data_IF_060655547991
#
_entry.id   IF_060655547991
#
_cell.length_a   1.000
_cell.length_b   1.000
_cell.length_c   1.000
_cell.angle_alpha   90.00
_cell.angle_beta   90.00
_cell.angle_gamma   90.00
#
_symmetry.space_group_name_H-M   'P 1'
#
loop_
_entity.id
_entity.type
_entity.pdbx_description
1 polymer ?
#
# COMPACT_ATOMS: atom_id res chain seq x y z
N UNK A 1 -16.60 -43.47 -14.42
CA UNK A 1 -17.37 -42.72 -16.41
C UNK A 1 -17.79 -41.32 -15.91
N UNK A 2 -17.24 -40.40 -16.19
CA UNK A 2 -17.53 -38.73 -16.45
C UNK A 2 -18.96 -38.52 -15.67
N UNK A 3 -18.69 -37.13 -15.31
CA UNK A 3 -18.72 -36.12 -15.49
C UNK A 3 -20.45 -35.18 -15.16
N UNK A 4 -20.34 -33.92 -14.74
CA UNK A 4 -19.92 -32.82 -14.57
C UNK A 4 -20.72 -31.80 -13.95
N UNK A 5 -20.19 -30.75 -13.26
CA UNK A 5 -20.00 -29.23 -12.68
C UNK A 5 -21.46 -28.81 -12.57
N UNK A 6 -21.72 -28.02 -12.39
CA UNK A 6 -22.25 -26.45 -12.27
C UNK A 6 -22.28 -26.03 -11.39
N UNK A 7 -22.01 -24.98 -10.32
CA UNK A 7 -21.86 -23.95 -9.16
C UNK A 7 -20.74 -22.97 -9.76
N UNK A 8 -22.21 -21.93 -10.68
CA UNK A 8 -21.45 -20.67 -11.08
C UNK A 8 -21.72 -19.78 -10.02
N UNK A 9 -20.19 -19.35 -9.59
CA UNK A 9 -19.42 -18.30 -8.64
C UNK A 9 -20.64 -16.51 -10.02
N UNK A 10 -21.13 -16.38 -9.85
CA UNK A 10 -21.43 -15.22 -10.44
C UNK A 10 -20.43 -14.02 -9.41
N UNK A 11 -20.12 -13.38 -9.42
CA UNK A 11 -19.91 -11.41 -9.41
C UNK A 11 -19.99 -10.81 -10.27
N UNK A 12 -20.53 -9.88 -9.85
CA UNK A 12 -20.82 -8.61 -11.09
C UNK A 12 -20.96 -7.55 -9.75
N UNK A 13 -19.97 -6.41 -10.41
CA UNK A 13 -20.37 -5.35 -9.93
C UNK A 13 -20.26 -4.41 -10.98
N UNK A 14 -20.98 -3.83 -11.49
CA UNK A 14 -21.17 -2.74 -12.49
C UNK A 14 -21.57 -1.16 -11.95
N UNK A 15 -21.38 -0.14 -11.66
CA UNK A 15 -21.72 1.22 -11.54
C UNK A 15 -20.76 2.02 -12.07
N UNK A 16 -21.67 2.74 -13.33
CA UNK A 16 -21.62 3.72 -14.06
C UNK A 16 -21.59 4.71 -13.16
N UNK A 17 -21.59 5.62 -13.10
CA UNK A 17 -21.85 7.35 -13.27
C UNK A 17 -20.82 8.47 -14.13
N UNK A 18 -21.23 9.46 -14.89
CA UNK A 18 -20.46 10.01 -15.74
C UNK A 18 -20.19 11.37 -15.17
N UNK A 19 -19.00 11.80 -15.28
CA UNK A 19 -18.38 13.54 -15.02
C UNK A 19 -18.52 14.62 -16.57
N UNK A 20 -18.92 15.54 -15.75
CA UNK A 20 -18.57 16.43 -17.35
C UNK A 20 -17.79 17.39 -16.28
N UNK A 21 -17.16 17.98 -17.63
CA UNK A 21 -15.81 18.63 -17.39
C UNK A 21 -15.89 19.79 -17.46
N UNK A 22 -14.96 20.58 -16.43
CA UNK A 22 -15.28 22.19 -16.04
C UNK A 22 -14.13 22.69 -17.63
N UNK A 23 -14.40 23.49 -18.01
CA UNK A 23 -13.54 24.28 -19.23
C UNK A 23 -13.11 25.55 -18.81
N UNK A 24 -11.50 25.49 -18.41
CA UNK A 24 -11.01 27.16 -18.05
C UNK A 24 -10.94 27.83 -18.98
N UNK A 25 -11.91 29.31 -19.19
CA UNK A 25 -11.54 30.76 -20.01
C UNK A 25 -10.68 31.33 -19.19
N UNK A 26 -9.38 31.60 -19.76
CA UNK A 26 -8.37 32.43 -19.01
C UNK A 26 -8.76 34.15 -19.41
N UNK A 27 -9.23 34.85 -18.55
CA UNK A 27 -8.67 36.14 -19.04
C UNK A 27 -7.78 37.13 -18.06
N UNK A 28 -6.81 38.26 -18.44
CA UNK A 28 -6.08 38.71 -17.51
C UNK A 28 -7.05 40.27 -17.43
N UNK A 29 -7.21 40.20 -15.87
CA UNK A 29 -6.98 41.43 -15.10
C UNK A 29 -6.08 42.34 -14.16
N UNK A 30 -5.62 42.92 -15.13
CA UNK A 30 -4.55 43.96 -14.00
C UNK A 30 -5.72 44.64 -13.73
N UNK A 31 -4.52 44.35 -11.99
CA UNK A 31 -5.53 45.86 -11.22
C UNK A 31 -3.97 45.86 -9.96
N UNK A 32 -3.98 47.65 -9.99
CA UNK A 32 -2.95 48.20 -9.30
C UNK A 32 -3.92 48.57 -8.04
N UNK A 33 -3.26 48.26 -6.50
CA UNK A 33 -3.63 48.40 -5.66
C UNK A 33 -2.84 48.91 -4.97
N UNK A 34 -2.97 50.21 -4.60
CA UNK A 34 -1.66 51.07 -3.59
C UNK A 34 -2.10 50.46 -2.30
N UNK A 35 -1.33 50.10 -1.22
CA UNK A 35 -1.11 50.51 0.30
C UNK A 35 -2.38 50.44 1.00
N UNK A 36 -2.13 49.25 1.74
CA UNK A 36 -2.05 49.01 3.29
C UNK A 36 -1.51 47.81 4.44
N UNK A 37 -0.81 48.87 4.91
CA UNK A 37 0.18 48.07 6.14
C UNK A 37 -0.37 47.17 6.59
N UNK A 38 -0.86 45.76 6.40
CA UNK A 38 -1.01 44.83 7.53
C UNK A 38 0.42 44.03 7.81
N UNK A 39 1.32 44.22 8.81
CA UNK A 39 2.06 42.94 9.00
C UNK A 39 1.44 41.65 8.30
N UNK A 40 2.16 41.39 7.42
CA UNK A 40 1.95 39.79 7.02
C UNK A 40 2.96 38.76 8.21
N UNK A 41 2.10 38.27 9.23
CA UNK A 41 2.27 37.44 9.93
C UNK A 41 2.57 36.21 9.23
N UNK A 42 3.44 35.98 8.47
CA UNK A 42 3.97 34.55 7.67
C UNK A 42 3.79 33.89 8.76
N UNK A 43 2.92 32.81 8.80
CA UNK A 43 2.66 31.73 9.69
C UNK A 43 3.19 31.03 9.19
N UNK A 44 4.84 31.03 10.03
CA UNK A 44 5.90 29.82 9.41
C UNK A 44 5.29 28.58 10.43
N UNK A 45 3.49 28.44 9.67
CA UNK A 45 3.28 27.10 9.83
C UNK A 45 4.27 26.58 9.81
N UNK A 46 5.32 25.75 11.01
CA UNK A 46 6.34 24.64 11.41
C UNK A 46 4.91 23.35 11.30
N UNK A 47 5.35 22.93 9.66
CA UNK A 47 4.43 21.85 9.56
C UNK A 47 5.16 20.26 10.30
N UNK A 48 4.39 20.23 11.43
CA UNK A 48 5.00 19.98 12.27
C UNK A 48 5.69 18.53 12.20
N UNK A 49 6.86 18.04 12.24
CA UNK A 49 7.46 17.31 11.60
C UNK A 49 6.87 15.94 11.62
N UNK A 50 6.83 14.75 10.55
CA UNK A 50 5.47 14.06 10.32
C UNK A 50 6.86 12.66 10.40
N UNK A 51 6.23 12.22 11.70
CA UNK A 51 7.23 11.70 12.43
C UNK A 51 6.68 10.08 12.84
N UNK A 52 5.49 9.63 12.08
CA UNK A 52 4.43 8.42 12.63
C UNK A 52 4.72 7.87 10.80
N UNK A 53 5.11 6.70 11.27
CA UNK A 53 5.57 5.17 10.13
C UNK A 53 4.84 4.55 10.44
N UNK A 54 4.27 4.25 8.91
CA UNK A 54 3.20 2.99 9.21
C UNK A 54 3.84 1.45 8.24
N UNK A 55 4.60 0.55 8.54
CA UNK A 55 5.00 -0.50 7.69
C UNK A 55 3.99 -1.56 7.51
N UNK A 56 3.66 -1.66 5.96
CA UNK A 56 2.85 -2.84 5.52
C UNK A 56 3.57 -3.89 4.54
N UNK A 57 3.39 -5.01 5.44
CA UNK A 57 4.07 -6.15 4.66
C UNK A 57 3.44 -6.79 3.16
N UNK A 58 4.37 -7.01 2.90
CA UNK A 58 3.80 -7.74 1.22
C UNK A 58 2.92 -9.16 2.10
N UNK A 59 2.09 -10.10 0.23
CA UNK A 59 2.08 -11.26 0.72
C UNK A 59 2.74 -12.19 0.98
N UNK A 60 2.46 -13.60 1.43
CA UNK A 60 3.27 -14.47 1.86
C UNK A 60 4.51 -14.17 2.57
N UNK A 61 4.72 -12.91 3.40
CA UNK A 61 5.60 -12.60 4.09
C UNK A 61 4.45 -12.06 5.48
N UNK A 62 5.51 -11.75 6.57
CA UNK A 62 4.98 -10.88 7.76
C UNK A 62 5.92 -9.78 7.91
N UNK A 63 5.33 -8.97 9.22
CA UNK A 63 6.24 -7.83 9.94
C UNK A 63 7.66 -8.35 9.97
N UNK A 64 8.09 -9.28 10.43
CA UNK A 64 9.10 -9.44 10.03
C UNK A 64 10.46 -9.05 9.43
N UNK A 65 10.06 -9.25 8.05
CA UNK A 65 10.65 -8.20 7.26
C UNK A 65 11.16 -6.84 7.30
N UNK A 66 10.10 -6.37 8.28
CA UNK A 66 10.51 -4.99 8.08
C UNK A 66 11.34 -4.41 9.99
N UNK A 67 11.85 -5.69 10.14
CA UNK A 67 12.93 -5.59 11.51
C UNK A 67 14.06 -4.47 11.23
N UNK A 68 15.00 -4.79 10.34
CA UNK A 68 16.02 -3.71 10.48
C UNK A 68 15.58 -2.62 9.81
N UNK A 69 14.64 -2.09 8.86
CA UNK A 69 13.81 -0.37 9.01
C UNK A 69 13.20 -0.38 9.88
N UNK A 70 12.48 -0.97 10.52
CA UNK A 70 11.95 -0.63 12.01
C UNK A 70 13.13 0.05 13.44
N UNK A 71 13.94 -0.94 13.52
CA UNK A 71 15.18 -0.20 13.83
C UNK A 71 15.99 1.25 13.56
N UNK A 72 16.61 0.86 12.39
CA UNK A 72 16.49 2.10 11.95
C UNK A 72 15.93 3.50 12.40
N UNK A 73 14.81 3.35 11.41
CA UNK A 73 13.89 4.47 11.80
C UNK A 73 13.43 5.20 13.28
N UNK A 74 13.12 4.11 14.14
CA UNK A 74 13.09 4.30 15.42
C UNK A 74 14.79 4.75 16.06
N UNK A 75 16.05 4.15 15.52
CA UNK A 75 16.90 5.33 15.72
C UNK A 75 17.10 6.62 15.57
N UNK A 76 16.27 6.66 14.53
CA UNK A 76 16.14 8.22 14.00
C UNK A 76 15.11 9.30 14.87
N UNK A 77 14.39 8.62 15.82
CA UNK A 77 13.03 9.36 16.51
C UNK A 77 11.80 9.39 15.69
N UNK A 78 11.70 8.08 14.92
CA UNK A 78 10.61 8.34 14.37
C UNK A 78 9.45 7.20 15.49
N UNK A 79 8.04 7.62 15.35
CA UNK A 79 7.10 6.29 15.76
C UNK A 79 6.67 5.52 14.60
N UNK A 80 7.36 4.44 15.06
CA UNK A 80 6.83 3.12 13.73
C UNK A 80 5.95 2.24 14.49
N UNK A 81 5.33 1.77 13.73
CA UNK A 81 4.06 0.74 13.91
C UNK A 81 4.52 -0.24 12.53
N UNK A 82 3.85 -1.89 12.85
CA UNK A 82 4.49 -2.76 12.05
C UNK A 82 2.71 -3.61 11.67
N UNK A 83 1.99 -3.19 10.72
CA UNK A 83 0.66 -3.78 10.39
C UNK A 83 0.91 -5.56 10.70
N UNK A 84 0.29 -6.13 10.89
CA UNK A 84 -0.03 -7.40 11.04
C UNK A 84 -1.55 -7.72 9.89
N UNK A 85 -1.23 -7.88 8.46
CA UNK A 85 -2.43 -8.01 7.83
C UNK A 85 -2.66 -9.48 7.97
N UNK A 86 -3.94 -9.52 7.91
CA UNK A 86 -4.92 -10.96 8.28
C UNK A 86 -4.35 -11.65 6.82
N UNK A 87 -4.35 -10.87 5.39
CA UNK A 87 -3.89 -11.73 4.11
C UNK A 87 -4.48 -12.40 3.67
N UNK A 88 -6.19 -12.47 4.47
CA UNK A 88 -7.93 -12.94 3.73
C UNK A 88 -8.11 -12.27 2.57
N UNK A 89 -8.38 -10.92 2.51
CA UNK A 89 -8.73 -10.15 1.44
C UNK A 89 -8.22 -8.78 1.62
N UNK A 90 -8.45 -7.70 0.53
CA UNK A 90 -7.65 -6.67 0.54
C UNK A 90 -8.33 -6.08 1.50
N UNK A 91 -9.80 -6.02 1.83
CA UNK A 91 -11.01 -4.96 2.80
C UNK A 91 -10.28 -5.60 4.32
N UNK A 92 -10.28 -6.62 4.54
CA UNK A 92 -9.49 -7.03 5.80
C UNK A 92 -7.94 -6.26 6.19
N UNK A 93 -7.22 -6.54 5.44
CA UNK A 93 -6.03 -5.71 5.41
C UNK A 93 -6.26 -4.73 5.32
N UNK A 94 -6.84 -3.47 4.54
CA UNK A 94 -7.03 -1.91 4.75
C UNK A 94 -7.94 -2.01 5.99
N UNK A 95 -9.32 -2.45 6.54
CA UNK A 95 -9.26 -2.41 7.71
C UNK A 95 -8.53 -2.52 9.00
N UNK A 96 -7.65 -3.47 9.09
CA UNK A 96 -5.95 -3.50 10.10
C UNK A 96 -5.45 -2.09 10.10
N UNK A 97 -4.93 -1.96 8.85
CA UNK A 97 -3.95 -0.99 8.78
C UNK A 97 -4.76 0.53 9.18
N UNK A 98 -6.01 0.40 9.16
CA UNK A 98 -6.68 1.83 9.26
C UNK A 98 -7.02 1.55 10.19
N UNK A 99 -6.92 0.86 11.33
CA UNK A 99 -7.43 0.88 13.26
C UNK A 99 -5.36 0.96 13.54
N UNK A 100 -4.27 1.14 12.95
CA UNK A 100 -3.12 1.07 13.36
C UNK A 100 -2.97 2.90 13.21
N UNK A 101 -3.33 2.80 11.85
CA UNK A 101 -3.16 4.87 11.33
C UNK A 101 -4.21 5.14 12.67
N UNK A 102 -5.69 5.09 12.89
CA UNK A 102 -5.82 5.67 14.30
C UNK A 102 -5.24 5.79 15.51
N UNK A 103 -5.06 4.82 15.86
CA UNK A 103 -3.59 4.76 16.58
C UNK A 103 -2.26 5.53 16.79
N UNK A 104 -2.36 6.10 15.96
CA UNK A 104 -1.17 7.10 15.70
C UNK A 104 -1.56 8.92 16.11
N UNK A 105 -0.66 9.09 16.76
CA UNK A 105 -0.96 10.47 17.53
C UNK A 105 -0.39 11.68 16.63
N UNK A 106 -0.78 11.68 15.17
CA UNK A 106 -1.08 12.51 14.40
C UNK A 106 -0.58 12.26 12.20
N UNK A 107 -0.01 12.76 12.16
CA UNK A 107 0.19 12.83 10.82
C UNK A 107 0.95 11.38 10.29
N UNK A 108 0.56 10.67 9.23
CA UNK A 108 0.88 9.52 8.78
C UNK A 108 1.58 9.09 7.59
N UNK A 109 2.82 8.57 7.41
CA UNK A 109 3.35 7.95 6.01
C UNK A 109 3.07 6.45 6.21
N UNK A 110 2.22 6.12 5.28
CA UNK A 110 2.20 4.49 4.63
C UNK A 110 3.34 4.08 4.23
N UNK A 111 4.27 3.37 4.43
CA UNK A 111 5.36 2.45 3.54
C UNK A 111 4.48 0.81 2.90
N UNK A 112 4.50 0.35 2.15
CA UNK A 112 3.85 -0.54 1.32
C UNK A 112 4.74 -1.47 0.66
N UNK A 113 5.10 -2.55 0.97
CA UNK A 113 5.76 -3.65 0.11
C UNK A 113 5.21 -4.62 -0.22
N UNK A 114 5.81 -4.88 -1.82
CA UNK A 114 5.04 -5.46 -2.67
C UNK A 114 3.39 -5.55 -3.05
N UNK A 115 2.79 -6.69 -2.10
CA UNK A 115 1.35 -6.62 -2.26
C UNK A 115 0.76 -5.40 -1.35
N UNK A 116 1.49 -4.94 -0.16
CA UNK A 116 1.21 -4.17 0.56
C UNK A 116 1.16 -2.63 -0.18
N UNK A 117 1.58 -2.45 -1.04
CA UNK A 117 1.03 -1.48 -2.10
C UNK A 117 -0.17 -1.17 -2.26
N UNK A 118 -1.24 -2.53 -2.90
CA UNK A 118 -2.23 -1.69 -2.84
C UNK A 118 -3.01 -1.85 -1.69
N UNK A 119 -2.77 -2.39 -0.45
CA UNK A 119 -3.36 -1.98 0.78
C UNK A 119 -3.13 -0.51 1.28
N UNK A 120 -1.60 0.14 0.66
CA UNK A 120 -1.83 1.31 1.36
C UNK A 120 -2.17 2.07 0.55
N UNK A 121 -2.59 1.81 -0.73
CA UNK A 121 -3.21 2.75 -1.96
C UNK A 121 -5.04 2.85 -1.56
N UNK A 122 -5.14 1.80 -0.72
CA UNK A 122 -6.53 1.89 -0.15
C UNK A 122 -6.77 2.47 0.87
N UNK A 123 -5.86 2.39 2.01
CA UNK A 123 -5.70 2.97 3.51
C UNK A 123 -5.48 4.72 3.04
N UNK A 124 -4.56 4.19 2.21
CA UNK A 124 -4.09 5.83 1.84
C UNK A 124 -5.20 7.29 1.82
N UNK A 125 -6.64 6.75 1.82
CA UNK A 125 -7.46 7.95 1.61
C UNK A 125 -7.91 8.12 2.83
N UNK A 126 -7.25 8.14 4.11
CA UNK A 126 -7.64 8.19 5.27
C UNK A 126 -7.04 9.56 5.70
N UNK A 127 -7.53 10.81 6.08
CA UNK A 127 -7.15 11.93 6.40
C UNK A 127 -5.98 12.26 7.28
N UNK A 128 -5.64 11.17 8.02
CA UNK A 128 -4.44 11.17 8.85
C UNK A 128 -2.72 11.16 7.84
N UNK A 129 -2.92 10.10 6.96
CA UNK A 129 -2.33 9.86 5.98
C UNK A 129 -1.66 11.26 4.66
N UNK A 130 -0.63 11.69 5.33
CA UNK A 130 -0.08 12.61 4.20
C UNK A 130 1.10 11.97 3.05
N UNK A 131 1.07 10.84 2.93
CA UNK A 131 2.32 10.57 2.35
C UNK A 131 2.28 8.46 2.30
N UNK A 132 2.36 7.99 0.59
CA UNK A 132 2.63 6.65 0.45
C UNK A 132 4.11 6.72 -0.32
N UNK A 133 4.80 5.61 1.03
CA UNK A 133 5.55 5.51 0.22
C UNK A 133 5.93 3.42 -0.54
N UNK A 134 6.20 3.47 -1.76
CA UNK A 134 5.65 2.24 -2.42
C UNK A 134 7.22 1.62 -2.39
N UNK A 135 7.51 0.35 -1.73
CA UNK A 135 8.86 -0.51 -1.92
C UNK A 135 8.80 -1.81 -3.02
N UNK A 136 8.94 -2.13 -3.63
CA UNK A 136 9.16 -2.73 -4.91
C UNK A 136 7.29 -3.58 -4.69
N UNK A 137 6.48 -2.66 -5.02
CA UNK A 137 5.30 -2.71 -4.53
C UNK A 137 4.18 -2.45 -5.65
N UNK A 138 2.81 -3.08 -5.85
CA UNK A 138 2.23 -2.34 -6.48
C UNK A 138 1.25 -1.46 -6.05
N UNK A 139 1.49 -0.14 -7.66
CA UNK A 139 0.52 0.71 -7.30
C UNK A 139 -0.53 0.59 -7.96
N UNK A 140 -2.07 0.63 -8.13
CA UNK A 140 -2.65 -0.02 -8.95
C UNK A 140 -3.69 1.31 -9.10
N UNK A 141 -4.30 1.78 -9.84
CA UNK A 141 -4.92 3.03 -10.85
C UNK A 141 -6.63 2.47 -9.96
N UNK A 142 -7.09 3.47 -10.03
CA UNK A 142 -8.81 3.38 -9.80
C UNK A 142 -8.86 2.25 -10.97
N UNK A 143 -9.77 0.99 -10.09
CA UNK A 143 -10.14 0.29 -11.09
C UNK A 143 -9.20 -1.09 -11.35
N UNK A 144 -8.04 -1.43 -10.97
CA UNK A 144 -6.91 -2.09 -11.12
C UNK A 144 -7.08 -2.99 -10.20
N UNK A 145 -6.56 -3.80 -9.99
CA UNK A 145 -6.21 -4.93 -8.93
C UNK A 145 -4.88 -5.57 -9.13
N UNK A 146 -4.26 -6.22 -8.13
CA UNK A 146 -2.74 -6.79 -8.01
C UNK A 146 -3.29 -7.75 -8.81
N UNK A 147 -3.98 -8.89 -9.73
CA UNK A 147 -4.27 -9.44 -10.76
C UNK A 147 -4.33 -8.96 -11.74
N UNK A 148 -4.78 -8.09 -12.24
CA UNK A 148 -4.98 -7.27 -13.41
C UNK A 148 -3.11 -7.22 -14.12
N UNK A 149 -2.82 -6.45 -12.79
CA UNK A 149 -1.62 -5.83 -13.40
C UNK A 149 -0.45 -7.07 -13.49
N UNK A 150 -0.52 -8.22 -12.79
CA UNK A 150 0.39 -9.32 -13.15
C UNK A 150 0.24 -10.17 -14.03
N UNK A 151 -1.62 -9.73 -14.60
CA UNK A 151 -1.53 -10.58 -16.01
C UNK A 151 -0.59 -11.02 -16.91
N UNK A 152 0.13 -10.06 -17.53
CA UNK A 152 0.91 -10.16 -18.55
C UNK A 152 2.25 -10.09 -18.40
N UNK A 153 3.03 -10.56 -17.83
CA UNK A 153 4.34 -10.83 -17.24
C UNK A 153 5.63 -10.84 -18.36
N UNK A 154 6.20 -9.94 -18.51
CA UNK A 154 7.23 -9.88 -19.87
C UNK A 154 7.69 -11.72 -19.93
N UNK A 155 8.47 -12.09 -20.83
CA UNK A 155 8.76 -13.14 -20.71
C UNK A 155 10.47 -13.12 -20.28
N UNK A 156 10.35 -14.43 -19.21
CA UNK A 156 11.11 -14.68 -18.33
C UNK A 156 11.25 -13.94 -17.20
N UNK A 157 10.15 -13.15 -17.07
CA UNK A 157 9.72 -12.74 -15.56
C UNK A 157 10.37 -13.71 -14.24
N UNK A 158 10.63 -13.79 -13.28
CA UNK A 158 10.89 -14.30 -12.42
C UNK A 158 9.52 -14.84 -11.93
N UNK A 159 8.94 -15.96 -11.51
CA UNK A 159 7.82 -16.55 -11.49
C UNK A 159 7.71 -16.87 -9.51
N UNK A 160 6.86 -16.05 -8.31
CA UNK A 160 6.97 -16.37 -7.45
C UNK A 160 6.49 -18.23 -7.13
N UNK A 161 6.81 -18.83 -6.31
CA UNK A 161 7.11 -20.40 -6.10
C UNK A 161 5.63 -20.75 -5.91
N UNK A 162 5.01 -20.16 -6.03
CA UNK A 162 3.51 -20.17 -5.81
C UNK A 162 2.94 -21.97 -6.16
N UNK A 163 2.24 -22.40 -4.74
CA UNK A 163 1.61 -24.09 -4.89
C UNK A 163 0.08 -23.66 -5.49
N UNK A 164 -0.16 -24.94 -5.92
CA UNK A 164 -1.98 -24.63 -6.01
C UNK A 164 -2.49 -24.38 -4.97
N UNK A 165 -3.16 -23.41 -5.45
CA UNK A 165 -4.51 -23.31 -4.08
C UNK A 165 -4.96 -24.38 -3.38
N UNK A 166 -4.89 -24.14 -2.24
CA UNK A 166 -5.75 -25.17 -1.65
C UNK A 166 -6.90 -24.37 -0.53
N UNK A 167 -8.02 -24.58 -0.63
CA UNK A 167 -9.18 -24.00 -0.01
C UNK A 167 -9.36 -22.94 -0.12
N UNK A 168 -8.64 -21.84 -1.66
CA UNK A 168 -8.91 -20.66 -1.74
C UNK A 168 -7.72 -20.01 -1.32
N UNK A 169 -7.06 -20.23 -0.67
CA UNK A 169 -5.59 -19.62 -0.15
C UNK A 169 -4.53 -19.66 -1.11
N UNK A 170 -3.41 -19.43 -1.26
CA UNK A 170 -2.39 -19.54 -1.62
C UNK A 170 -0.96 -19.86 -0.99
N UNK A 171 0.08 -20.81 -1.15
CA UNK A 171 1.07 -21.03 -0.39
C UNK A 171 2.52 -21.12 -0.82
N UNK A 172 3.08 -20.66 -0.89
CA UNK A 172 4.44 -21.38 -1.75
C UNK A 172 4.91 -22.24 -1.14
N UNK A 173 6.09 -22.94 -1.83
CA UNK A 173 7.04 -23.51 -1.82
C UNK A 173 8.03 -23.34 -0.73
N UNK A 174 7.81 -23.86 0.03
CA UNK A 174 9.13 -23.37 1.51
C UNK A 174 10.81 -23.55 1.09
N UNK A 175 10.94 -24.51 0.54
CA UNK A 175 12.04 -25.02 -0.52
C UNK A 175 12.92 -24.10 -1.39
N UNK A 176 11.99 -23.02 -1.98
CA UNK A 176 12.51 -22.00 -3.27
C UNK A 176 12.07 -20.59 -2.48
N UNK A 177 11.34 -20.50 -1.28
CA UNK A 177 10.96 -19.52 -0.93
C UNK A 177 12.68 -18.47 -0.59
N UNK A 178 13.49 -18.79 0.45
CA UNK A 178 14.70 -17.81 0.48
C UNK A 178 15.41 -17.56 -1.00
N UNK A 179 15.35 -18.03 -1.92
CA UNK A 179 15.84 -17.73 -3.59
C UNK A 179 14.82 -16.76 -3.87
N UNK A 180 14.00 -17.16 -3.76
CA UNK A 180 13.10 -15.61 -4.13
C UNK A 180 11.98 -14.66 -3.60
N UNK A 181 12.38 -14.83 -2.60
CA UNK A 181 11.84 -13.43 -1.73
C UNK A 181 13.04 -13.20 -0.16
N UNK A 182 14.19 -13.81 0.01
CA UNK A 182 14.59 -13.71 1.07
C UNK A 182 16.20 -14.09 0.74
N UNK A 183 16.62 -13.44 -0.50
CA UNK A 183 17.81 -13.99 -1.02
C UNK A 183 18.78 -13.10 -0.17
N UNK A 184 18.93 -12.26 -0.07
CA UNK A 184 19.85 -11.02 1.09
C UNK A 184 19.92 -11.56 2.51
N UNK A 185 18.46 -12.08 3.13
CA UNK A 185 18.79 -12.44 4.44
C UNK A 185 19.71 -13.43 5.20
N UNK A 186 20.09 -13.39 5.97
CA UNK A 186 20.69 -15.17 7.12
C UNK A 186 19.52 -15.87 6.64
N UNK A 187 20.69 -16.95 6.39
CA UNK A 187 19.71 -18.15 5.97
C UNK A 187 18.32 -18.88 7.19
N UNK A 188 18.67 -18.86 8.56
CA UNK A 188 18.30 -19.08 9.61
C UNK A 188 17.10 -18.28 9.67
N UNK A 189 17.15 -16.64 9.42
CA UNK A 189 16.39 -15.81 9.03
C UNK A 189 14.95 -15.88 8.42
N UNK A 190 15.25 -16.48 6.71
CA UNK A 190 14.61 -16.79 5.57
C UNK A 190 13.89 -18.16 5.92
N UNK A 191 14.69 -19.31 6.73
CA UNK A 191 13.57 -20.36 7.30
C UNK A 191 12.75 -20.19 8.22
N UNK A 192 13.32 -19.00 9.37
CA UNK A 192 11.93 -18.80 10.07
C UNK A 192 10.55 -18.26 9.46
N UNK A 193 11.02 -17.19 8.29
CA UNK A 193 10.11 -16.60 7.46
C UNK A 193 9.18 -17.58 6.99
#
# INVERSE_FOLDING_TARGET
MKSSRNIRNHFRIAAEIKTHRIILGLLPIITFVLGFGGSVIAQTGSSAAVKNIVLVHGGFVDGSGWEGVYKILKKDGYTVAVVQNPTISLADDVAVTKRTIANQNGPVILVGHSYGGAVITEAGNDPKVVGLVYVAAFAPDKGESVSTLIANPPPGAPQPPILPPQDGYLFLDKAKFPASFAGDVKPDAAAFM
#
